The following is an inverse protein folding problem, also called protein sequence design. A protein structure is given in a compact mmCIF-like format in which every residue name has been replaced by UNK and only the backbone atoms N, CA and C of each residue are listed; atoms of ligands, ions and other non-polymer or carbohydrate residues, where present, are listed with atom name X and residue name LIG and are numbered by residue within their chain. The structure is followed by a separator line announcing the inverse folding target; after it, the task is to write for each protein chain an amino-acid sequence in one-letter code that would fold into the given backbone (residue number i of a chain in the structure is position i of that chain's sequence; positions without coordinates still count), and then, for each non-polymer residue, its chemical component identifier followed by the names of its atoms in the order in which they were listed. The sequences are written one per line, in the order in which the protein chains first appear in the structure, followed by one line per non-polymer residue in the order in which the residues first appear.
data_IF_087796603627
#
_entry.id   IF_087796603627
#
_cell.length_a   1.000
_cell.length_b   1.000
_cell.length_c   1.000
_cell.angle_alpha   90.00
_cell.angle_beta   90.00
_cell.angle_gamma   90.00
#
_symmetry.space_group_name_H-M   'P 1'
#
loop_
_entity.id
_entity.type
_entity.pdbx_description
1 polymer ?
#
# COMPACT_ATOMS: atom_id res chain seq x y z
N UNK A 1 -13.99 -16.63 -19.30
CA UNK A 1 -13.72 -15.39 -19.29
C UNK A 1 -12.65 -15.06 -20.36
N UNK A 2 -12.53 -14.66 -21.26
CA UNK A 2 -10.90 -14.09 -21.73
C UNK A 2 -9.87 -14.16 -20.94
N UNK A 3 -8.94 -14.66 -21.57
CA UNK A 3 -7.56 -14.36 -20.48
C UNK A 3 -7.11 -13.50 -19.67
N UNK A 4 -7.06 -12.41 -20.73
CA UNK A 4 -6.79 -11.12 -20.60
C UNK A 4 -7.63 -10.74 -19.11
N UNK A 5 -8.74 -10.47 -18.85
CA UNK A 5 -9.30 -10.12 -17.95
C UNK A 5 -8.70 -10.77 -16.47
N UNK A 6 -8.60 -11.70 -16.44
CA UNK A 6 -8.17 -12.67 -15.42
C UNK A 6 -6.76 -12.14 -15.00
N UNK A 7 -5.74 -11.87 -16.02
CA UNK A 7 -4.49 -11.21 -16.04
C UNK A 7 -4.84 -9.53 -15.48
N UNK A 8 -5.84 -9.22 -15.89
CA UNK A 8 -5.85 -8.19 -15.06
C UNK A 8 -6.35 -7.68 -13.89
N UNK A 9 -6.79 -8.68 -13.74
CA UNK A 9 -7.37 -8.90 -11.92
C UNK A 9 -5.81 -9.65 -10.97
N UNK A 10 -5.57 -10.11 -11.50
CA UNK A 10 -4.27 -10.80 -10.84
C UNK A 10 -3.37 -9.61 -10.69
N UNK A 11 -2.74 -8.52 -11.72
CA UNK A 11 -1.85 -7.66 -11.89
C UNK A 11 -1.88 -6.66 -10.74
N UNK A 12 -3.47 -6.47 -11.05
CA UNK A 12 -3.84 -5.28 -10.05
C UNK A 12 -4.01 -5.86 -8.26
N UNK A 13 -3.79 -7.02 -8.13
CA UNK A 13 -3.97 -7.63 -6.46
C UNK A 13 -2.55 -7.73 -6.37
N UNK A 14 -1.65 -8.12 -7.40
CA UNK A 14 -0.12 -8.07 -6.98
C UNK A 14 0.34 -6.94 -6.71
N UNK A 15 0.39 -6.16 -7.68
CA UNK A 15 0.42 -4.64 -7.60
C UNK A 15 -0.02 -3.64 -5.99
N UNK A 16 -1.05 -4.30 -5.42
CA UNK A 16 -1.46 -4.03 -4.05
C UNK A 16 -0.96 -4.74 -3.15
N UNK A 17 -0.33 -5.67 -3.29
CA UNK A 17 0.54 -6.31 -2.16
C UNK A 17 1.88 -5.73 -2.30
N UNK A 18 2.32 -5.34 -3.34
CA UNK A 18 4.00 -4.71 -3.68
C UNK A 18 3.69 -3.57 -3.08
N UNK A 19 2.81 -2.69 -3.11
CA UNK A 19 2.50 -1.51 -2.41
C UNK A 19 2.48 -1.73 -1.19
N UNK A 20 1.89 -2.59 -0.17
CA UNK A 20 1.52 -2.38 1.32
C UNK A 20 2.73 -3.20 1.41
N UNK A 21 3.95 -4.01 1.07
CA UNK A 21 5.65 -4.08 1.36
C UNK A 21 6.09 -2.75 1.08
N UNK A 22 6.01 -2.09 0.44
CA UNK A 22 6.52 -0.36 0.12
C UNK A 22 6.30 0.38 1.22
N UNK A 23 4.61 0.13 1.64
CA UNK A 23 4.39 0.69 2.90
C UNK A 23 5.06 0.47 4.50
N UNK A 24 4.78 -1.00 4.55
CA UNK A 24 5.64 -1.34 5.91
C UNK A 24 7.01 -1.03 6.05
N UNK A 25 7.92 -1.31 4.84
CA UNK A 25 9.29 -0.55 4.54
C UNK A 25 9.09 1.04 4.88
N UNK A 26 8.77 1.46 4.46
CA UNK A 26 8.56 3.40 4.35
C UNK A 26 8.42 3.58 5.87
N UNK A 27 7.39 2.62 6.94
CA UNK A 27 7.15 2.66 7.96
C UNK A 27 8.26 2.83 9.18
N UNK A 28 8.55 1.41 8.46
CA UNK A 28 9.82 0.91 9.75
C UNK A 28 10.88 1.88 9.49
N UNK A 29 11.26 2.38 8.41
CA UNK A 29 12.05 3.08 8.30
C UNK A 29 12.20 4.83 8.60
N UNK A 30 10.75 4.57 8.84
CA UNK A 30 10.53 6.01 9.49
C UNK A 30 11.11 6.34 11.03
N UNK A 31 10.66 4.96 11.64
CA UNK A 31 11.54 5.12 13.29
C UNK A 31 12.90 5.33 13.63
N UNK A 32 13.34 5.36 12.03
CA UNK A 32 15.34 5.90 12.47
C UNK A 32 15.14 7.18 12.28
N UNK A 33 15.55 8.36 13.11
CA UNK A 33 15.56 9.86 13.06
C UNK A 33 16.51 10.22 12.25
N UNK A 34 17.78 9.19 12.10
CA UNK A 34 18.81 9.71 11.21
C UNK A 34 19.40 9.21 9.68
N UNK A 35 17.76 9.18 9.08
CA UNK A 35 17.79 8.47 7.79
C UNK A 35 17.59 9.76 6.52
N UNK A 36 18.26 10.17 5.64
CA UNK A 36 17.94 11.01 5.13
C UNK A 36 16.85 10.77 3.94
N UNK A 37 15.61 11.55 3.99
CA UNK A 37 14.74 10.92 2.76
C UNK A 37 14.72 11.74 1.21
N UNK A 38 15.88 12.64 1.44
CA UNK A 38 15.97 13.46 0.33
C UNK A 38 17.13 12.65 -0.21
N UNK A 39 17.92 11.93 -0.16
CA UNK A 39 18.82 10.67 -1.20
C UNK A 39 18.30 9.56 -1.32
N UNK A 40 18.27 9.09 -3.35
CA UNK A 40 18.15 7.56 -3.08
C UNK A 40 18.75 6.58 -1.84
N UNK A 41 17.70 5.53 -1.99
CA UNK A 41 16.96 4.85 -2.59
C UNK A 41 15.37 5.46 -1.83
N UNK A 42 15.49 6.25 -0.42
CA UNK A 42 14.45 6.51 0.29
C UNK A 42 13.43 8.07 -0.27
N UNK A 43 14.81 8.93 -0.78
CA UNK A 43 13.56 9.89 -1.99
C UNK A 43 12.53 9.42 -2.98
N UNK A 44 12.59 8.01 -3.31
CA UNK A 44 12.09 7.34 -4.72
C UNK A 44 10.86 6.50 -3.63
N UNK A 45 10.99 5.98 -2.15
CA UNK A 45 10.02 5.43 -1.29
C UNK A 45 9.17 6.15 -0.88
N UNK A 46 9.34 7.64 -0.68
CA UNK A 46 8.67 8.48 -0.06
C UNK A 46 8.05 9.42 -1.01
N UNK A 47 8.89 9.06 -2.32
CA UNK A 47 7.51 9.91 -3.50
C UNK A 47 6.57 8.66 -3.79
N UNK A 48 6.33 7.50 -4.01
CA UNK A 48 5.86 6.79 -3.60
C UNK A 48 4.55 6.18 -2.71
N UNK A 49 5.07 6.58 -1.51
CA UNK A 49 4.68 6.25 -0.35
C UNK A 49 3.97 7.45 0.30
N UNK A 50 4.35 8.43 -0.02
CA UNK A 50 3.60 10.06 0.98
C UNK A 50 2.65 9.88 0.44
N UNK A 51 2.33 10.69 -0.93
CA UNK A 51 0.95 10.67 -1.72
C UNK A 51 -0.36 10.33 -0.65
N UNK A 52 -0.02 8.54 -0.70
CA UNK A 52 -1.13 8.09 -0.25
C UNK A 52 -1.14 8.14 1.11
N UNK A 53 -0.53 7.61 1.87
CA UNK A 53 -0.01 7.59 3.70
C UNK A 53 -0.30 9.83 3.65
N UNK A 54 -0.22 10.54 3.52
CA UNK A 54 -0.60 12.07 3.50
C UNK A 54 -2.36 12.23 3.80
N UNK A 55 -3.02 11.20 2.66
CA UNK A 55 -4.45 11.19 3.44
C UNK A 55 -4.54 11.17 4.79
N UNK A 56 -4.07 9.62 5.02
CA UNK A 56 -3.67 9.15 6.35
C UNK A 56 -3.65 10.13 7.40
N UNK A 57 -2.40 10.65 7.67
CA UNK A 57 -1.96 11.53 8.34
C UNK A 57 -2.74 12.90 8.47
N UNK A 58 -3.99 13.12 7.75
CA UNK A 58 -4.75 14.01 8.12
C UNK A 58 -5.85 13.97 9.04
N UNK A 59 -6.06 12.42 9.53
CA UNK A 59 -6.74 11.81 9.99
C UNK A 59 -6.14 11.45 11.64
N UNK A 60 -4.75 11.02 11.43
CA UNK A 60 -4.30 10.15 12.80
C UNK A 60 -2.64 10.96 12.62
N UNK A 61 -2.07 12.46 13.23
CA UNK A 61 -0.98 12.53 12.98
C UNK A 61 0.04 12.19 13.46
N UNK A 62 1.36 12.09 13.20
CA UNK A 62 2.50 11.82 14.14
C UNK A 62 2.70 11.87 15.25
N UNK A 63 2.65 10.91 15.99
CA UNK A 63 2.71 11.11 17.19
C UNK A 63 4.40 10.93 17.98
N UNK A 64 4.58 12.12 18.59
CA UNK A 64 5.94 11.92 19.34
C UNK A 64 7.19 11.44 17.43
N UNK A 65 7.12 12.15 16.52
CA UNK A 65 7.95 11.66 15.42
C UNK A 65 7.70 10.17 15.28
N UNK A 66 7.00 9.36 15.52
CA UNK A 66 6.20 8.01 14.92
C UNK A 66 5.07 8.47 14.32
N UNK A 67 4.88 7.58 12.95
CA UNK A 67 3.59 7.81 12.07
C UNK A 67 3.33 6.49 12.49
N UNK A 68 2.04 6.68 12.74
CA UNK A 68 0.17 5.60 13.53
C UNK A 68 -0.24 5.97 12.44
N UNK A 69 -0.42 6.79 11.43
CA UNK A 69 -1.26 6.65 10.49
C UNK A 69 -1.40 5.61 9.12
N UNK A 70 -0.24 4.66 9.25
CA UNK A 70 -0.10 3.86 8.58
C UNK A 70 -0.68 2.75 8.47
N UNK A 71 -1.38 2.44 10.05
CA UNK A 71 -2.39 1.68 10.52
C UNK A 71 -3.39 1.64 9.92
N UNK A 72 -3.82 2.74 10.13
CA UNK A 72 -5.17 2.82 8.71
C UNK A 72 -5.24 2.42 7.48
N UNK A 73 -3.86 3.04 6.94
CA UNK A 73 -3.17 2.78 5.75
C UNK A 73 -3.55 1.60 5.14
N UNK A 74 -2.53 0.34 5.65
CA UNK A 74 -2.29 -0.81 5.89
C UNK A 74 -3.91 -1.90 5.56
N UNK A 75 -4.48 -1.24 6.73
CA UNK A 75 -5.93 -2.28 7.05
C UNK A 75 -6.99 -1.64 6.02
N UNK A 76 -7.17 -0.72 5.60
CA UNK A 76 -7.83 0.11 4.37
C UNK A 76 -7.35 -0.96 3.09
N UNK A 77 -5.73 -1.10 2.91
CA UNK A 77 -4.98 -1.89 1.47
C UNK A 77 -6.00 -3.31 1.51
N UNK A 78 -5.43 -3.53 2.72
CA UNK A 78 -5.74 -5.13 3.23
C UNK A 78 -7.18 -5.38 2.84
N UNK A 79 -8.08 -4.69 3.65
CA UNK A 79 -9.64 -4.58 3.25
C UNK A 79 -9.49 -5.05 1.81
N UNK A 80 -9.44 -4.15 1.07
CA UNK A 80 -9.78 -3.75 -0.44
C UNK A 80 -9.23 -4.83 -1.11
N UNK A 81 -7.95 -5.43 -1.10
CA UNK A 81 -7.45 -5.93 -1.69
C UNK A 81 -8.08 -8.00 -1.31
N UNK A 82 -8.92 -8.04 -0.01
CA UNK A 82 -9.58 -9.11 0.45
C UNK A 82 -11.00 -9.18 -0.49
N UNK A 83 -11.49 -7.95 -0.28
CA UNK A 83 -12.60 -7.48 -0.97
C UNK A 83 -12.69 -8.08 -2.44
N UNK A 84 -11.59 -7.66 -3.29
CA UNK A 84 -10.91 -8.24 -4.70
C UNK A 84 -11.10 -9.01 -4.88
N UNK A 85 -10.80 -10.22 -4.35
CA UNK A 85 -10.08 -11.63 -4.27
C UNK A 85 -11.56 -12.67 -4.57
N UNK A 86 -12.40 -12.45 -3.99
CA UNK A 86 -13.77 -13.28 -4.28
C UNK A 86 -14.12 -12.96 -5.62
N UNK A 87 -14.24 -11.59 -5.94
CA UNK A 87 -14.93 -10.99 -7.73
C UNK A 87 -13.83 -11.59 -8.63
N UNK A 88 -12.97 -11.45 -8.14
CA UNK A 88 -11.93 -12.19 -9.19
C UNK A 88 -11.51 -14.07 -9.50
N UNK A 89 -11.86 -14.49 -8.36
CA UNK A 89 -12.65 -15.83 -7.98
C UNK A 89 -13.68 -16.14 -8.96
N UNK A 90 -14.79 -15.55 -8.50
CA UNK A 90 -16.19 -15.56 -8.92
C UNK A 90 -16.39 -15.48 -10.30
N UNK A 91 -15.53 -13.86 -10.94
CA UNK A 91 -15.51 -14.09 -12.06
C UNK A 91 -14.87 -14.76 -13.11
N UNK A 92 -13.73 -15.75 -12.29
CA UNK A 92 -13.15 -17.33 -13.12
C UNK A 92 -14.28 -18.51 -13.24
N UNK A 93 -15.02 -18.21 -12.22
CA UNK A 93 -15.83 -19.47 -12.19
C UNK A 93 -17.45 -19.55 -12.57
N UNK A 94 -17.71 -18.25 -12.93
CA UNK A 94 -19.26 -17.44 -13.84
C UNK A 94 -19.89 -18.01 -14.59
N UNK A 95 -18.56 -18.68 -15.77
CA UNK A 95 -18.48 -19.04 -17.38
C UNK A 95 -18.13 -20.04 -17.31
#
# INVERSE_FOLDING_TARGET
MDASVALLFNALITFVNIYVVLLIIRILLSWFPNLNWYDPPFSILSQLTDPYLNIFRSFIPPLGGIDFSPILAIFLLQFIADLLKPLAVRAMYMF
#
